data_IF_338717093717
#
_entry.id   IF_338717093717
#
_cell.length_a   1.000
_cell.length_b   1.000
_cell.length_c   1.000
_cell.angle_alpha   90.00
_cell.angle_beta   90.00
_cell.angle_gamma   90.00
#
_symmetry.space_group_name_H-M   'P 1'
#
loop_
_entity.id
_entity.type
_entity.pdbx_description
1 polymer ?
#
# COMPACT_ATOMS: atom_id res chain seq x y z
N UNK A 1 -64.93 35.20 39.41
CA UNK A 1 -64.04 35.18 39.14
C UNK A 1 -63.64 34.83 37.53
N UNK A 2 -62.99 36.04 36.95
CA UNK A 2 -62.73 36.13 35.48
C UNK A 2 -62.08 35.45 35.33
N UNK A 3 -61.96 34.31 34.09
CA UNK A 3 -60.52 33.74 33.74
C UNK A 3 -59.87 34.85 33.21
N UNK A 4 -58.57 34.14 33.30
CA UNK A 4 -57.33 35.17 33.08
C UNK A 4 -57.59 35.25 31.46
N UNK A 5 -57.80 36.83 30.54
CA UNK A 5 -57.97 36.38 28.96
C UNK A 5 -56.98 35.95 28.61
N UNK A 6 -57.12 34.72 27.64
CA UNK A 6 -56.37 34.08 26.86
C UNK A 6 -55.46 35.44 25.58
N UNK A 7 -54.50 35.49 25.48
CA UNK A 7 -54.12 36.60 24.36
C UNK A 7 -54.38 36.19 23.33
N UNK A 8 -55.39 37.03 22.51
CA UNK A 8 -55.54 36.41 20.96
C UNK A 8 -54.33 36.46 20.08
N UNK A 9 -54.73 35.38 19.18
CA UNK A 9 -53.93 34.26 18.50
C UNK A 9 -53.87 35.06 17.47
N UNK A 10 -52.82 35.56 16.81
CA UNK A 10 -52.75 36.25 14.89
C UNK A 10 -51.77 35.11 14.35
N UNK A 11 -51.85 35.44 12.90
CA UNK A 11 -50.89 35.50 11.83
C UNK A 11 -50.59 36.29 11.28
N UNK A 12 -49.20 36.92 10.73
CA UNK A 12 -49.27 38.13 10.09
C UNK A 12 -48.18 37.20 8.84
N UNK A 13 -49.01 38.22 7.58
CA UNK A 13 -48.39 38.06 6.33
C UNK A 13 -48.01 39.17 5.62
N UNK A 14 -46.47 39.03 5.75
CA UNK A 14 -45.68 40.44 5.59
C UNK A 14 -45.03 40.35 3.64
N UNK A 15 -45.45 38.94 3.10
CA UNK A 15 -44.69 39.16 2.10
C UNK A 15 -45.13 40.18 0.67
N UNK A 16 -46.09 41.02 1.30
CA UNK A 16 -46.77 41.51 0.61
C UNK A 16 -45.98 43.49 0.92
N UNK A 17 -45.29 43.14 2.43
CA UNK A 17 -44.32 44.62 3.08
C UNK A 17 -43.31 44.31 2.26
N UNK A 18 -43.12 45.83 2.35
CA UNK A 18 -41.55 46.21 0.93
C UNK A 18 -40.52 46.74 1.97
N UNK A 19 -40.76 46.83 2.93
CA UNK A 19 -39.45 47.29 4.15
C UNK A 19 -38.62 45.82 5.17
N UNK A 20 -37.67 45.96 5.50
CA UNK A 20 -36.85 44.63 6.13
C UNK A 20 -37.24 44.83 7.19
N UNK A 21 -37.22 43.76 7.53
CA UNK A 21 -37.59 43.06 8.83
C UNK A 21 -36.69 42.47 9.53
N UNK A 22 -35.62 42.57 10.17
CA UNK A 22 -34.30 42.47 10.54
C UNK A 22 -34.27 41.68 11.88
N UNK A 23 -34.78 42.17 12.91
CA UNK A 23 -34.89 41.77 14.16
C UNK A 23 -36.32 42.26 14.76
N UNK A 24 -36.11 42.05 15.97
CA UNK A 24 -37.35 41.69 16.93
C UNK A 24 -38.25 42.97 17.30
N UNK A 25 -36.82 44.07 17.24
CA UNK A 25 -37.41 45.50 17.65
C UNK A 25 -38.55 46.00 16.60
N UNK A 26 -37.91 45.90 15.00
CA UNK A 26 -38.95 45.97 13.78
C UNK A 26 -39.63 45.05 13.59
N UNK A 27 -40.06 44.00 13.70
CA UNK A 27 -41.38 43.58 14.23
C UNK A 27 -41.92 44.07 15.55
N UNK A 28 -41.78 44.87 16.75
CA UNK A 28 -42.91 45.23 17.12
C UNK A 28 -42.93 46.70 16.87
N UNK A 29 -42.32 47.09 16.16
CA UNK A 29 -42.41 48.89 15.34
C UNK A 29 -43.36 48.27 14.41
N UNK A 30 -43.50 47.55 13.65
CA UNK A 30 -44.80 46.92 12.89
C UNK A 30 -45.60 47.33 13.52
N UNK A 31 -45.72 46.03 14.69
CA UNK A 31 -46.91 45.61 15.36
C UNK A 31 -47.53 46.78 15.89
N UNK A 32 -46.94 47.94 16.69
CA UNK A 32 -47.75 48.99 17.00
C UNK A 32 -48.41 50.34 16.34
N UNK A 33 -47.82 49.84 14.77
CA UNK A 33 -48.33 50.49 13.71
C UNK A 33 -50.08 49.67 13.03
N UNK A 34 -49.70 48.69 13.38
CA UNK A 34 -51.25 47.80 12.94
C UNK A 34 -51.64 47.65 13.76
N UNK A 35 -51.73 47.51 15.82
CA UNK A 35 -52.67 47.60 16.42
C UNK A 35 -53.81 48.70 16.52
N UNK A 36 -53.58 50.12 16.56
CA UNK A 36 -54.57 51.22 16.47
C UNK A 36 -55.59 50.26 15.31
N UNK A 37 -55.32 49.64 14.23
CA UNK A 37 -56.30 48.93 13.30
C UNK A 37 -56.83 48.11 13.61
N UNK A 38 -56.56 47.18 14.77
CA UNK A 38 -57.40 46.45 15.09
C UNK A 38 -58.07 46.67 16.11
N UNK A 39 -57.98 47.70 16.71
CA UNK A 39 -59.54 48.63 18.11
C UNK A 39 -60.70 49.10 17.36
N UNK A 40 -60.69 48.28 15.73
CA UNK A 40 -61.88 48.66 14.96
C UNK A 40 -62.30 47.60 14.04
N UNK A 41 -61.84 46.31 14.18
CA UNK A 41 -62.18 45.11 13.52
C UNK A 41 -63.16 44.31 15.09
N UNK A 42 -64.05 43.78 14.22
CA UNK A 42 -65.10 42.50 15.55
C UNK A 42 -64.18 41.12 15.04
N UNK A 43 -63.89 41.13 16.50
CA UNK A 43 -62.97 39.74 16.55
C UNK A 43 -63.63 38.38 16.26
N UNK A 44 -64.64 38.61 16.33
CA UNK A 44 -65.43 37.01 15.82
C UNK A 44 -65.92 37.27 14.39
N UNK A 45 -65.57 38.18 13.43
CA UNK A 45 -65.60 37.93 12.08
C UNK A 45 -64.25 37.38 11.70
N UNK A 46 -64.78 35.63 11.14
CA UNK A 46 -63.78 35.48 10.57
C UNK A 46 -63.00 35.77 9.02
N UNK A 47 -62.85 37.00 9.54
CA UNK A 47 -62.15 37.55 7.78
C UNK A 47 -60.46 38.24 8.03
N UNK A 48 -59.69 37.75 6.82
CA UNK A 48 -58.42 38.38 7.07
C UNK A 48 -58.63 39.51 6.97
N UNK A 49 -57.63 40.81 7.99
CA UNK A 49 -57.89 41.99 7.85
C UNK A 49 -56.49 42.72 7.08
N UNK A 50 -56.55 42.78 5.50
CA UNK A 50 -55.61 43.48 4.74
C UNK A 50 -55.13 45.10 5.23
N UNK A 51 -54.02 45.57 5.65
CA UNK A 51 -53.83 46.36 6.13
C UNK A 51 -53.16 47.48 4.94
N UNK A 52 -53.36 48.36 3.88
CA UNK A 52 -52.74 49.03 3.07
C UNK A 52 -51.61 50.02 3.71
N UNK A 53 -50.35 50.06 3.40
CA UNK A 53 -49.63 50.66 4.40
C UNK A 53 -48.82 51.94 3.19
N UNK A 54 -49.57 52.18 1.96
CA UNK A 54 -49.09 52.64 0.86
C UNK A 54 -48.32 52.78 0.58
N UNK A 55 -46.75 53.46 0.34
CA UNK A 55 -45.62 53.23 0.13
C UNK A 55 -44.93 51.67 0.75
N UNK A 56 -45.03 51.51 2.17
CA UNK A 56 -44.53 50.43 2.75
C UNK A 56 -45.20 49.37 2.02
N UNK A 57 -45.67 49.02 1.67
CA UNK A 57 -46.61 48.27 0.51
C UNK A 57 -48.11 47.88 1.51
N UNK A 58 -48.14 46.23 1.79
CA UNK A 58 -49.74 45.71 2.26
C UNK A 58 -48.88 44.60 3.01
N UNK A 59 -50.10 44.36 4.00
CA UNK A 59 -49.93 43.08 5.35
C UNK A 59 -51.48 42.72 5.43
N UNK A 60 -51.10 41.21 5.94
CA UNK A 60 -52.56 40.80 6.26
C UNK A 60 -52.38 40.24 7.26
N UNK A 61 -53.30 40.36 8.44
CA UNK A 61 -53.30 39.86 9.71
C UNK A 61 -54.52 38.59 9.73
N UNK A 62 -54.41 37.75 9.81
CA UNK A 62 -55.64 36.48 10.29
C UNK A 62 -55.73 36.46 12.06
N UNK A 63 -56.36 36.91 11.95
CA UNK A 63 -57.45 35.84 13.52
C UNK A 63 -57.53 34.36 13.66
N UNK A 64 -56.51 33.73 14.21
CA UNK A 64 -56.27 32.14 14.00
C UNK A 64 -57.42 31.14 14.99
N UNK A 65 -57.96 32.36 15.87
CA UNK A 65 -59.24 31.59 16.59
C UNK A 65 -60.56 32.45 17.10
N UNK A 66 -61.05 32.72 15.91
CA UNK A 66 -62.13 33.74 16.18
C UNK A 66 -63.63 33.50 17.33
N UNK A 67 -63.60 32.14 17.82
CA UNK A 67 -64.72 31.55 18.53
C UNK A 67 -64.18 31.74 19.96
N UNK A 68 -62.91 31.70 20.35
CA UNK A 68 -62.31 31.91 21.76
C UNK A 68 -61.94 33.63 21.97
N UNK A 69 -62.48 34.60 20.98
CA UNK A 69 -61.67 36.14 20.85
C UNK A 69 -62.96 36.98 21.66
N UNK A 70 -62.43 37.67 22.62
CA UNK A 70 -63.52 38.66 23.07
C UNK A 70 -64.24 39.29 22.48
N UNK A 71 -65.53 40.06 22.85
CA UNK A 71 -66.09 39.99 22.12
C UNK A 71 -66.22 42.06 21.44
N UNK A 72 -65.05 42.59 22.31
CA UNK A 72 -64.48 43.70 21.52
C UNK A 72 -63.32 43.66 21.82
N UNK A 73 -62.07 44.18 20.98
CA UNK A 73 -60.81 44.41 21.22
C UNK A 73 -60.94 45.54 22.17
N UNK A 74 -60.14 45.99 22.87
CA UNK A 74 -59.61 46.94 23.85
C UNK A 74 -57.90 47.50 23.90
N UNK A 75 -57.60 48.55 24.06
CA UNK A 75 -56.28 48.70 24.50
C UNK A 75 -55.83 47.65 25.90
N UNK A 76 -56.95 46.95 26.79
CA UNK A 76 -56.22 45.58 27.67
C UNK A 76 -55.98 44.58 27.26
N UNK A 77 -56.52 44.15 25.25
CA UNK A 77 -56.36 43.15 25.02
C UNK A 77 -54.93 43.05 24.65
N UNK A 78 -54.43 41.80 25.24
CA UNK A 78 -53.40 40.99 24.84
C UNK A 78 -53.29 40.09 23.18
N UNK A 79 -52.47 40.37 22.70
CA UNK A 79 -51.91 39.70 21.36
C UNK A 79 -51.05 38.76 21.03
N UNK A 80 -51.22 37.30 20.32
CA UNK A 80 -49.40 36.55 20.61
C UNK A 80 -49.92 36.06 18.95
N UNK A 81 -49.25 36.94 18.42
CA UNK A 81 -48.20 36.40 17.45
C UNK A 81 -47.75 35.13 17.23
N UNK A 82 -48.78 34.12 16.08
CA UNK A 82 -48.27 32.55 16.32
C UNK A 82 -47.17 32.73 15.16
N UNK A 83 -47.47 33.31 14.50
CA UNK A 83 -46.73 33.00 13.05
C UNK A 83 -46.40 34.18 12.34
N UNK A 84 -45.76 34.06 11.02
CA UNK A 84 -44.97 35.18 10.32
C UNK A 84 -44.87 34.54 8.98
N UNK A 85 -45.76 34.75 8.04
CA UNK A 85 -45.69 34.66 6.57
C UNK A 85 -44.81 35.46 6.50
N UNK A 86 -43.56 35.31 5.64
CA UNK A 86 -42.08 36.21 4.66
C UNK A 86 -41.49 35.39 3.49
N UNK A 87 -41.28 36.41 3.04
CA UNK A 87 -40.85 36.09 1.27
C UNK A 87 -39.34 35.34 1.55
N UNK A 88 -39.53 34.26 1.04
CA UNK A 88 -38.49 33.40 1.08
C UNK A 88 -37.12 34.10 0.94
N UNK A 89 -36.53 34.04 2.15
CA UNK A 89 -34.73 34.79 2.14
C UNK A 89 -34.15 33.53 1.93
N UNK A 90 -32.78 33.98 0.47
CA UNK A 90 -32.14 32.69 0.36
C UNK A 90 -30.81 33.53 1.66
N UNK A 91 -30.42 32.70 2.25
CA UNK A 91 -29.87 32.71 3.47
C UNK A 91 -28.26 32.73 3.49
N UNK A 92 -27.96 31.85 2.50
CA UNK A 92 -26.59 31.36 1.83
C UNK A 92 -26.72 31.39 0.37
N UNK A 93 -26.13 32.65 -0.11
CA UNK A 93 -26.00 33.36 -1.60
C UNK A 93 -24.61 32.87 -1.66
N UNK A 94 -25.05 32.72 -3.42
CA UNK A 94 -23.59 32.12 -4.05
C UNK A 94 -22.70 33.59 -4.50
N UNK A 95 -21.46 33.15 -4.18
CA UNK A 95 -20.78 34.45 -3.88
C UNK A 95 -20.61 35.37 -5.48
N UNK A 96 -20.04 34.41 -6.56
CA UNK A 96 -20.02 34.49 -7.81
C UNK A 96 -21.60 35.29 -8.76
N UNK A 97 -22.33 34.54 -8.24
CA UNK A 97 -23.91 35.39 -8.31
C UNK A 97 -24.03 36.90 -8.29
N UNK A 98 -23.81 36.79 -6.95
CA UNK A 98 -23.66 38.47 -6.03
C UNK A 98 -22.29 39.37 -6.28
N UNK A 99 -21.73 38.61 -6.67
CA UNK A 99 -20.93 39.87 -7.71
C UNK A 99 -20.81 39.98 -9.21
N UNK A 100 -22.08 39.87 -9.81
CA UNK A 100 -22.63 39.42 -11.50
C UNK A 100 -23.80 40.09 -11.05
N UNK A 101 -24.24 40.80 -9.45
CA UNK A 101 -25.59 41.80 -9.36
C UNK A 101 -26.81 40.84 -9.05
N UNK A 102 -26.86 39.28 -9.30
CA UNK A 102 -28.07 38.32 -8.64
C UNK A 102 -27.98 37.70 -7.43
N UNK A 103 -28.73 37.42 -6.99
CA UNK A 103 -29.66 36.42 -5.67
C UNK A 103 -29.78 35.19 -6.10
N UNK A 104 -28.82 34.12 -6.09
CA UNK A 104 -29.09 32.43 -5.99
C UNK A 104 -28.58 31.84 -4.67
N UNK A 105 -29.89 30.52 -4.17
CA UNK A 105 -28.89 30.08 -3.46
C UNK A 105 -27.68 29.47 -3.77
N UNK A 106 -26.80 29.25 -2.85
CA UNK A 106 -25.45 28.11 -3.04
C UNK A 106 -25.20 27.69 -2.05
N UNK A 107 -25.62 26.01 -2.14
CA UNK A 107 -25.71 25.05 -1.02
C UNK A 107 -24.25 24.67 -1.10
N UNK A 108 -23.30 24.68 -1.76
CA UNK A 108 -22.04 24.07 -2.01
C UNK A 108 -21.03 25.19 -1.64
N UNK A 109 -19.99 24.85 -0.70
CA UNK A 109 -18.79 25.53 -0.69
C UNK A 109 -17.67 25.57 -1.33
N UNK A 110 -16.97 26.46 -1.51
CA UNK A 110 -15.95 26.18 -2.33
C UNK A 110 -14.45 26.11 -0.86
N UNK A 111 -13.78 24.78 -1.03
CA UNK A 111 -13.38 23.63 -0.16
C UNK A 111 -11.69 24.68 0.30
N UNK A 112 -11.01 25.35 -1.23
CA UNK A 112 -9.97 26.34 -1.08
C UNK A 112 -10.18 27.56 -0.44
N UNK A 113 -11.25 28.62 -0.53
CA UNK A 113 -11.57 29.61 0.06
C UNK A 113 -11.91 29.22 1.22
N UNK A 114 -12.78 28.23 1.75
CA UNK A 114 -13.00 27.84 3.39
C UNK A 114 -11.75 27.88 4.15
N UNK A 115 -10.31 27.41 3.38
CA UNK A 115 -9.14 26.65 4.11
C UNK A 115 -8.57 28.16 4.50
N UNK A 116 -8.40 29.32 3.60
CA UNK A 116 -7.35 30.37 3.43
C UNK A 116 -8.47 31.49 4.42
N UNK A 117 -9.90 31.74 4.22
CA UNK A 117 -10.95 32.77 5.31
C UNK A 117 -10.81 32.21 6.68
N UNK A 118 -10.85 31.26 7.34
CA UNK A 118 -10.79 30.68 8.62
C UNK A 118 -11.82 31.35 9.45
N UNK A 119 -12.45 32.26 8.59
CA UNK A 119 -14.02 32.51 9.40
C UNK A 119 -15.16 31.83 8.92
N UNK A 120 -16.18 32.16 9.66
CA UNK A 120 -18.04 31.45 9.38
C UNK A 120 -18.32 32.40 7.90
N UNK A 121 -17.69 30.89 6.75
CA UNK A 121 -18.89 31.76 5.65
C UNK A 121 -17.63 31.72 4.54
N UNK A 122 -16.64 30.78 4.25
CA UNK A 122 -16.19 30.50 2.43
C UNK A 122 -16.87 30.79 1.53
N UNK A 123 -16.67 31.33 0.34
CA UNK A 123 -17.20 31.43 -0.79
C UNK A 123 -18.57 30.20 -1.28
N UNK A 124 -19.88 30.49 -1.25
CA UNK A 124 -20.88 29.82 -0.87
C UNK A 124 -21.02 29.54 -2.79
N UNK A 125 -21.49 28.87 -3.40
CA UNK A 125 -21.51 28.31 -4.59
C UNK A 125 -22.65 27.78 -5.30
N UNK A 126 -23.45 28.33 -6.17
CA UNK A 126 -24.87 27.58 -6.78
C UNK A 126 -24.48 26.56 -7.77
N UNK A 127 -25.40 25.67 -8.20
CA UNK A 127 -25.19 24.54 -9.16
C UNK A 127 -24.38 25.17 -10.43
N UNK A 128 -24.62 26.16 -10.60
CA UNK A 128 -24.00 26.73 -12.03
C UNK A 128 -22.33 27.40 -11.60
N UNK A 129 -21.96 27.51 -10.34
CA UNK A 129 -20.86 28.06 -10.04
C UNK A 129 -19.69 26.95 -9.80
N UNK A 130 -20.79 26.00 -8.97
CA UNK A 130 -19.57 24.85 -8.62
C UNK A 130 -18.81 24.13 -9.30
N UNK A 131 -17.45 23.88 -9.10
CA UNK A 131 -17.07 22.94 -9.84
C UNK A 131 -16.66 21.76 -8.96
N UNK A 132 -17.23 20.39 -9.72
CA UNK A 132 -17.00 19.21 -8.96
C UNK A 132 -16.21 18.33 -9.91
N UNK A 133 -14.98 18.25 -9.12
CA UNK A 133 -14.23 16.98 -9.59
C UNK A 133 -14.43 15.40 -9.29
N UNK A 134 -13.76 14.66 -10.16
CA UNK A 134 -13.93 13.31 -9.94
C UNK A 134 -13.01 12.73 -8.51
N UNK A 135 -13.15 11.63 -8.23
CA UNK A 135 -12.29 11.01 -6.83
C UNK A 135 -12.39 11.26 -5.21
N UNK A 136 -12.58 12.97 -5.90
CA UNK A 136 -13.10 13.40 -4.18
C UNK A 136 -14.18 14.44 -4.32
N UNK A 137 -15.10 14.64 -3.70
CA UNK A 137 -16.13 15.09 -3.73
C UNK A 137 -15.85 16.70 -3.17
N UNK A 138 -14.65 17.46 -3.85
CA UNK A 138 -14.14 18.64 -2.97
C UNK A 138 -14.66 19.42 -4.13
N UNK A 139 -15.59 20.65 -3.68
CA UNK A 139 -16.64 21.64 -4.69
C UNK A 139 -15.04 22.77 -4.42
N UNK A 140 -15.19 23.39 -5.51
CA UNK A 140 -14.05 24.86 -6.15
C UNK A 140 -15.12 25.55 -6.55
N UNK A 141 -14.68 26.85 -6.37
CA UNK A 141 -15.47 28.05 -7.15
C UNK A 141 -14.58 28.20 -8.66
N UNK A 142 -14.65 28.99 -9.63
CA UNK A 142 -14.12 29.20 -10.86
C UNK A 142 -13.00 29.45 -10.72
N UNK A 143 -12.39 30.50 -10.00
CA UNK A 143 -11.23 31.32 -9.70
C UNK A 143 -9.95 30.37 -8.69
N UNK A 144 -10.90 29.11 -8.53
CA UNK A 144 -10.01 28.06 -7.31
C UNK A 144 -9.82 27.08 -7.98
N UNK A 145 -10.60 26.63 -9.50
CA UNK A 145 -10.34 25.29 -10.35
C UNK A 145 -8.85 25.51 -10.47
N UNK A 146 -8.90 23.90 -10.04
CA UNK A 146 -7.15 23.56 -10.12
C UNK A 146 -7.40 23.49 -11.79
N UNK A 147 -5.84 23.86 -12.08
CA UNK A 147 -5.34 23.21 -13.64
C UNK A 147 -4.67 21.82 -13.59
N UNK A 148 -4.58 21.12 -14.68
CA UNK A 148 -3.81 20.03 -14.42
C UNK A 148 -2.08 20.69 -14.59
N UNK A 149 -1.29 19.80 -13.80
CA UNK A 149 0.16 20.03 -14.10
C UNK A 149 1.15 19.63 -15.20
N UNK A 150 0.60 18.94 -15.94
CA UNK A 150 1.09 18.75 -17.43
C UNK A 150 1.29 19.46 -18.40
N UNK A 151 -0.74 20.37 -18.74
CA UNK A 151 -0.77 20.91 -19.68
C UNK A 151 -1.74 22.41 -19.52
N UNK A 152 -1.82 22.29 -18.64
CA UNK A 152 -2.61 23.80 -17.80
C UNK A 152 -4.10 23.58 -18.24
N UNK A 153 -4.40 22.87 -18.75
CA UNK A 153 -6.10 22.32 -19.06
C UNK A 153 -6.59 22.65 -17.50
N UNK A 154 -7.77 22.66 -17.50
CA UNK A 154 -8.73 22.55 -16.40
C UNK A 154 -8.89 21.15 -16.06
N UNK A 155 -8.59 21.28 -14.46
CA UNK A 155 -8.70 19.45 -14.30
C UNK A 155 -10.70 19.22 -14.41
N UNK A 156 -10.30 18.10 -14.21
CA UNK A 156 -10.91 17.15 -14.34
C UNK A 156 -11.57 16.20 -13.52
N UNK A 157 -10.83 15.77 -12.66
CA UNK A 157 -10.66 14.84 -11.75
C UNK A 157 -9.36 14.36 -10.55
N UNK A 158 -9.66 14.30 -9.42
CA UNK A 158 -8.23 14.11 -8.35
C UNK A 158 -7.48 13.14 -8.31
N UNK A 159 -6.57 12.92 -8.39
CA UNK A 159 -5.42 11.82 -8.74
C UNK A 159 -5.50 11.33 -7.35
N UNK A 160 -5.94 9.82 -7.17
CA UNK A 160 -5.67 8.79 -5.92
C UNK A 160 -4.21 8.53 -5.34
N UNK A 161 -3.13 8.85 -6.45
CA UNK A 161 -2.13 7.83 -6.61
C UNK A 161 -0.92 8.85 -5.20
N UNK A 162 -0.37 7.89 -4.62
CA UNK A 162 0.25 8.18 -3.16
C UNK A 162 1.28 9.22 -3.59
N UNK A 163 1.69 9.43 -4.70
CA UNK A 163 2.33 10.69 -4.83
C UNK A 163 1.48 12.06 -4.94
N UNK A 164 0.04 12.33 -5.08
CA UNK A 164 -0.62 13.00 -5.87
C UNK A 164 -1.44 13.41 -4.43
N UNK A 165 -1.45 11.95 -3.28
CA UNK A 165 -2.02 12.21 -2.34
C UNK A 165 -3.62 13.23 -2.40
N UNK A 166 -4.43 13.12 -3.07
CA UNK A 166 -5.58 13.84 -3.53
C UNK A 166 -5.71 15.09 -3.81
N UNK A 167 -4.51 15.63 -3.90
CA UNK A 167 -3.95 17.32 -3.82
C UNK A 167 -4.11 18.13 -5.60
N UNK A 168 -3.39 16.84 -6.07
CA UNK A 168 -3.94 17.34 -7.77
C UNK A 168 -4.23 17.05 -8.44
N UNK A 169 -5.22 17.79 -8.97
CA UNK A 169 -6.41 17.68 -10.35
C UNK A 169 -5.24 17.75 -11.96
N UNK A 170 -6.08 16.71 -12.14
CA UNK A 170 -5.95 16.16 -14.10
C UNK A 170 -6.68 16.17 -15.10
N UNK A 171 -6.30 16.46 -16.11
CA UNK A 171 -7.53 16.68 -16.88
C UNK A 171 -7.76 15.29 -17.97
N UNK A 172 -8.78 14.83 -18.37
CA UNK A 172 -9.20 13.53 -19.21
C UNK A 172 -8.33 12.60 -19.73
N UNK A 173 -7.11 13.80 -20.66
CA UNK A 173 -6.26 13.44 -21.28
C UNK A 173 -5.05 12.69 -20.42
N UNK A 174 -4.81 13.41 -19.31
CA UNK A 174 -3.92 12.26 -18.31
C UNK A 174 -4.22 11.42 -17.46
N UNK A 175 -5.40 11.15 -17.66
CA UNK A 175 -6.55 10.27 -16.63
C UNK A 175 -6.02 8.85 -17.14
N UNK A 176 -5.31 8.02 -16.24
CA UNK A 176 -5.53 6.80 -16.65
C UNK A 176 -6.29 5.89 -15.41
N UNK A 177 -7.68 5.15 -15.67
CA UNK A 177 -8.68 4.39 -14.80
C UNK A 177 -8.19 3.39 -14.41
N UNK A 178 -8.77 3.10 -12.82
CA UNK A 178 -7.65 1.88 -12.24
C UNK A 178 -8.25 0.86 -12.78
N UNK A 179 -7.72 -0.37 -13.28
CA UNK A 179 -8.17 -1.56 -13.56
C UNK A 179 -9.18 -2.35 -12.93
N UNK A 180 -9.37 -2.12 -11.88
CA UNK A 180 -10.77 -2.86 -10.97
C UNK A 180 -11.42 -2.01 -10.45
N UNK A 181 -11.26 -0.71 -10.57
CA UNK A 181 -12.40 0.32 -10.16
C UNK A 181 -12.48 1.23 -10.75
N UNK A 182 -13.83 1.43 -11.31
CA UNK A 182 -14.03 2.50 -12.17
C UNK A 182 -14.45 3.93 -11.50
N UNK A 183 -14.21 3.67 -10.48
CA UNK A 183 -14.64 5.10 -9.88
C UNK A 183 -13.10 5.57 -9.08
N UNK A 184 -11.88 4.67 -9.07
CA UNK A 184 -10.51 5.62 -8.38
C UNK A 184 -9.84 5.50 -10.02
N UNK A 185 -8.77 6.50 -10.09
CA UNK A 185 -8.57 7.31 -11.42
C UNK A 185 -6.67 7.93 -10.97
N UNK A 186 -6.20 7.90 -11.86
CA UNK A 186 -4.92 8.12 -11.32
C UNK A 186 -4.36 9.01 -12.78
N UNK A 187 -3.04 9.79 -12.34
CA UNK A 187 -2.00 10.33 -12.96
C UNK A 187 -1.22 9.22 -13.69
N UNK A 188 -0.57 9.15 -14.65
CA UNK A 188 0.08 8.55 -15.48
C UNK A 188 1.59 7.60 -14.18
N UNK A 189 2.09 9.04 -14.17
CA UNK A 189 3.48 8.44 -12.67
C UNK A 189 2.60 7.54 -11.63
N UNK A 190 1.54 7.98 -11.06
CA UNK A 190 1.02 7.54 -10.36
C UNK A 190 0.17 6.10 -10.56
N UNK A 191 -0.14 5.67 -11.63
CA UNK A 191 -0.47 4.51 -12.00
C UNK A 191 0.80 3.57 -12.52
N UNK A 192 1.99 4.24 -12.98
CA UNK A 192 3.11 3.19 -13.37
C UNK A 192 3.82 2.70 -11.99
N UNK A 193 3.55 3.96 -11.07
CA UNK A 193 4.25 3.65 -9.47
C UNK A 193 3.27 2.21 -8.41
N UNK A 194 1.88 2.12 -9.18
CA UNK A 194 1.39 1.51 -8.19
C UNK A 194 1.11 0.12 -9.37
N UNK A 195 1.25 0.55 -10.11
CA UNK A 195 1.29 -0.70 -11.75
C UNK A 195 2.44 -0.71 -12.61
N UNK A 196 3.24 -1.08 -11.81
CA UNK A 196 4.30 -1.31 -12.74
C UNK A 196 4.77 -2.48 -13.42
N UNK A 197 4.87 -2.02 -14.90
CA UNK A 197 4.95 -2.89 -16.42
C UNK A 197 5.83 -3.88 -15.43
N UNK A 198 5.68 -5.04 -16.08
CA UNK A 198 6.60 -6.65 -15.86
C UNK A 198 7.81 -6.17 -16.67
N UNK A 199 9.21 -6.68 -16.85
CA UNK A 199 10.08 -6.30 -17.12
C UNK A 199 10.54 -7.18 -17.89
N UNK A 200 9.66 -8.26 -18.33
CA UNK A 200 10.22 -9.12 -19.10
C UNK A 200 9.62 -9.13 -21.17
N UNK A 201 10.66 -9.02 -21.82
CA UNK A 201 10.10 -8.60 -23.40
C UNK A 201 8.81 -8.88 -23.55
N UNK A 202 8.06 -8.52 -23.68
CA UNK A 202 6.65 -8.21 -24.47
C UNK A 202 5.67 -8.85 -23.07
N UNK A 203 6.07 -8.52 -22.39
CA UNK A 203 5.00 -9.09 -21.16
C UNK A 203 4.10 -7.58 -20.64
N UNK A 204 2.72 -7.77 -20.90
CA UNK A 204 1.52 -6.55 -20.80
C UNK A 204 1.27 -6.65 -19.30
N UNK A 205 1.88 -7.33 -18.41
CA UNK A 205 1.24 -7.90 -17.08
C UNK A 205 1.87 -6.91 -15.95
N UNK A 206 0.87 -6.91 -15.03
CA UNK A 206 1.57 -5.92 -13.83
C UNK A 206 2.54 -6.58 -13.14
N UNK A 207 3.88 -6.04 -12.93
CA UNK A 207 5.18 -6.54 -11.90
C UNK A 207 4.84 -6.66 -10.61
N UNK A 208 3.61 -7.23 -9.92
CA UNK A 208 3.80 -7.22 -8.27
C UNK A 208 4.97 -7.99 -7.82
N UNK A 209 5.45 -8.09 -7.81
CA UNK A 209 7.00 -9.01 -7.54
C UNK A 209 8.14 -7.73 -7.87
N UNK A 210 9.14 -7.61 -7.19
CA UNK A 210 10.40 -7.22 -6.44
C UNK A 210 11.71 -7.66 -6.88
N UNK A 211 12.36 -7.59 -8.12
CA UNK A 211 13.69 -8.60 -8.21
C UNK A 211 14.54 -7.70 -7.12
N UNK A 212 14.72 -9.20 -6.44
CA UNK A 212 15.48 -9.39 -4.58
C UNK A 212 16.69 -9.76 -5.40
N UNK A 213 17.34 -9.60 -6.45
CA UNK A 213 19.05 -9.48 -6.75
C UNK A 213 19.31 -8.26 -6.11
N UNK A 214 20.69 -7.97 -5.68
CA UNK A 214 21.23 -6.95 -4.73
C UNK A 214 22.56 -6.49 -5.69
N UNK A 215 22.40 -5.06 -5.88
CA UNK A 215 23.74 -4.69 -6.63
C UNK A 215 24.63 -4.42 -6.08
N UNK A 216 25.83 -4.26 -6.47
CA UNK A 216 27.53 -3.76 -5.56
C UNK A 216 26.73 -2.62 -4.77
N UNK A 217 26.22 -1.53 -4.65
CA UNK A 217 25.81 -0.27 -4.43
C UNK A 217 24.91 -0.35 -3.15
N UNK A 218 24.57 -2.24 -2.66
CA UNK A 218 23.68 -2.52 -1.85
C UNK A 218 22.01 -2.12 -2.32
N UNK A 219 21.96 -1.94 -3.35
CA UNK A 219 20.50 -1.88 -3.66
C UNK A 219 19.68 -2.69 -4.40
N UNK A 220 18.63 -2.81 -4.16
CA UNK A 220 17.87 -4.03 -4.93
C UNK A 220 17.63 -3.51 -6.49
N UNK A 221 17.59 -4.67 -7.31
CA UNK A 221 17.20 -4.63 -8.45
C UNK A 221 16.00 -3.75 -8.60
N UNK A 222 15.56 -2.80 -9.30
CA UNK A 222 14.51 -1.53 -9.86
C UNK A 222 13.58 -2.43 -10.40
N UNK A 223 13.66 -3.34 -11.13
CA UNK A 223 12.70 -4.24 -12.38
C UNK A 223 11.84 -5.16 -10.92
N UNK A 224 10.62 -4.89 -11.44
CA UNK A 224 9.13 -5.15 -11.60
C UNK A 224 8.97 -6.55 -12.50
N UNK A 225 8.43 -7.75 -12.09
CA UNK A 225 8.26 -8.96 -12.69
C UNK A 225 6.79 -9.15 -12.04
N UNK A 226 6.08 -9.91 -13.35
CA UNK A 226 4.61 -10.60 -12.75
C UNK A 226 4.83 -12.23 -12.26
N UNK A 227 4.08 -12.60 -11.54
CA UNK A 227 3.93 -14.11 -10.92
C UNK A 227 4.69 -15.28 -12.13
N UNK A 228 4.23 -14.78 -13.34
CA UNK A 228 4.55 -16.12 -14.60
C UNK A 228 6.14 -15.65 -15.00
N UNK A 229 6.81 -14.39 -14.53
CA UNK A 229 8.04 -14.16 -15.16
C UNK A 229 8.89 -14.31 -13.81
N UNK A 230 8.68 -14.20 -12.88
CA UNK A 230 9.32 -14.51 -11.39
C UNK A 230 9.79 -15.71 -11.11
N UNK A 231 11.75 -15.97 -11.77
CA UNK A 231 12.03 -17.07 -11.15
C UNK A 231 12.23 -16.98 -9.98
N UNK A 232 12.34 -18.15 -9.09
CA UNK A 232 12.37 -17.84 -7.81
C UNK A 232 13.51 -19.02 -7.08
N UNK A 233 14.89 -18.35 -6.80
CA UNK A 233 16.27 -18.97 -6.58
C UNK A 233 16.30 -19.46 -5.13
N UNK A 234 16.26 -20.90 -4.95
CA UNK A 234 15.69 -21.23 -3.92
C UNK A 234 16.70 -21.30 -3.41
N UNK A 235 17.36 -20.77 -2.03
CA UNK A 235 18.44 -20.33 -1.20
C UNK A 235 17.93 -20.86 -0.04
N UNK A 236 16.65 -20.73 0.40
CA UNK A 236 16.05 -21.05 2.23
C UNK A 236 15.28 -22.61 2.35
N UNK A 237 15.58 -23.75 1.43
CA UNK A 237 15.09 -24.64 1.43
C UNK A 237 13.57 -24.99 0.40
N UNK A 238 12.97 -26.37 0.93
CA UNK A 238 11.99 -26.33 0.18
C UNK A 238 10.75 -25.70 0.54
N UNK A 239 10.60 -25.56 2.17
CA UNK A 239 9.39 -25.05 2.74
C UNK A 239 9.58 -23.82 2.56
N UNK A 240 10.00 -22.57 1.88
CA UNK A 240 10.45 -21.25 2.29
C UNK A 240 9.99 -20.62 1.13
N UNK A 241 9.96 -19.83 0.49
CA UNK A 241 9.41 -18.87 -0.97
C UNK A 241 11.49 -18.18 -0.64
N UNK A 242 11.56 -18.95 -1.91
CA UNK A 242 12.81 -18.54 -2.38
C UNK A 242 12.98 -17.10 -3.21
N UNK A 243 14.72 -16.40 -3.34
CA UNK A 243 14.19 -14.79 -4.02
C UNK A 243 13.57 -15.42 -5.50
N UNK A 244 13.00 -13.79 -5.57
CA UNK A 244 12.32 -13.58 -7.17
C UNK A 244 13.39 -12.51 -7.44
N UNK A 245 13.84 -13.44 -8.77
CA UNK A 245 14.63 -12.79 -9.35
C UNK A 245 13.88 -12.01 -11.11
N UNK A 246 14.50 -11.11 -11.66
CA UNK A 246 14.51 -11.17 -13.05
C UNK A 246 14.69 -11.83 -13.86
N UNK A 247 13.88 -11.82 -15.57
CA UNK A 247 14.95 -13.19 -16.47
C UNK A 247 16.03 -12.60 -16.80
N UNK A 248 16.76 -11.52 -16.62
CA UNK A 248 17.63 -10.95 -16.30
C UNK A 248 18.89 -11.66 -15.50
N UNK A 249 18.37 -11.75 -14.14
CA UNK A 249 19.14 -11.98 -12.84
C UNK A 249 19.42 -13.52 -12.89
N UNK A 250 18.28 -14.28 -12.91
CA UNK A 250 17.56 -15.33 -13.16
C UNK A 250 18.60 -16.40 -14.02
N UNK A 251 19.01 -15.86 -15.21
CA UNK A 251 19.72 -16.23 -16.42
C UNK A 251 21.44 -16.06 -16.11
N UNK A 252 21.43 -15.19 -15.40
CA UNK A 252 22.33 -15.07 -14.87
C UNK A 252 23.10 -15.48 -13.93
N UNK A 253 22.84 -16.37 -12.97
CA UNK A 253 22.82 -16.87 -12.01
C UNK A 253 24.23 -17.62 -12.13
N UNK A 254 24.14 -18.56 -12.76
CA UNK A 254 25.38 -19.72 -13.78
C UNK A 254 26.59 -18.87 -13.64
N UNK A 255 26.31 -17.40 -13.91
CA UNK A 255 28.19 -16.83 -14.47
C UNK A 255 28.01 -16.37 -13.18
N UNK A 256 28.04 -15.98 -12.24
CA UNK A 256 28.04 -15.42 -11.03
C UNK A 256 29.21 -16.41 -10.29
N UNK A 257 30.31 -15.22 -9.94
CA UNK A 257 31.45 -15.88 -9.22
C UNK A 257 30.81 -16.24 -7.97
N UNK A 258 31.93 -17.45 -6.98
CA UNK A 258 31.90 -18.00 -5.93
C UNK A 258 31.42 -16.55 -4.70
N UNK A 259 32.55 -15.67 -4.86
CA UNK A 259 31.96 -14.48 -4.12
C UNK A 259 30.84 -13.95 -3.82
N UNK A 260 30.31 -13.79 -5.42
CA UNK A 260 29.09 -13.00 -5.88
C UNK A 260 28.29 -13.90 -5.19
N UNK A 261 28.42 -15.37 -5.79
CA UNK A 261 26.92 -16.09 -4.80
C UNK A 261 26.56 -16.15 -3.72
N UNK A 262 27.56 -16.23 -2.45
CA UNK A 262 27.81 -16.10 -1.24
C UNK A 262 27.61 -14.64 -1.04
N UNK A 263 27.64 -13.57 -1.88
CA UNK A 263 27.42 -12.10 -1.34
C UNK A 263 25.86 -11.73 -1.67
N UNK A 264 25.21 -12.73 -2.75
CA UNK A 264 23.53 -12.14 -3.47
C UNK A 264 22.88 -12.82 -1.53
N UNK A 265 23.06 -14.31 -2.04
CA UNK A 265 22.50 -15.12 -0.79
C UNK A 265 22.59 -13.84 0.71
N UNK A 266 23.80 -13.69 0.81
CA UNK A 266 23.86 -12.53 2.33
C UNK A 266 23.05 -11.86 2.23
N UNK A 267 23.33 -10.90 1.25
CA UNK A 267 22.69 -9.20 1.01
C UNK A 267 21.16 -8.93 0.74
N UNK A 268 20.80 -10.13 -0.12
CA UNK A 268 19.69 -10.43 -0.31
C UNK A 268 18.66 -10.66 1.24
N UNK A 269 19.20 -12.20 1.65
CA UNK A 269 18.54 -12.10 2.80
C UNK A 269 18.70 -10.86 4.11
N UNK A 270 19.58 -10.15 4.18
CA UNK A 270 19.95 -8.53 5.10
C UNK A 270 18.56 -7.93 4.51
N UNK A 271 18.20 -7.53 3.23
CA UNK A 271 17.45 -6.69 2.47
C UNK A 271 16.16 -7.50 2.79
N UNK A 272 15.54 -9.08 2.70
CA UNK A 272 14.32 -8.88 3.26
C UNK A 272 13.54 -8.85 4.58
N UNK A 273 15.41 -8.86 5.39
CA UNK A 273 14.73 -8.97 7.09
C UNK A 273 14.09 -7.53 7.57
N UNK A 274 15.40 -6.46 6.52
CA UNK A 274 14.61 -5.55 6.66
C UNK A 274 13.36 -4.81 6.41
N UNK A 275 12.67 -5.59 5.27
CA UNK A 275 11.79 -5.02 4.80
C UNK A 275 10.27 -6.00 5.70
N UNK A 276 10.64 -7.12 6.24
CA UNK A 276 9.06 -7.92 7.55
C UNK A 276 9.78 -7.85 8.63
N UNK A 277 8.65 -7.81 9.31
CA UNK A 277 8.80 -8.29 10.48
C UNK A 277 8.41 -9.32 11.42
N UNK A 278 8.54 -9.98 10.16
CA UNK A 278 7.95 -11.99 10.17
C UNK A 278 9.39 -12.89 10.33
N UNK A 279 9.60 -12.86 11.47
CA UNK A 279 11.40 -13.70 11.52
C UNK A 279 12.07 -13.48 11.05
N UNK A 280 13.75 -13.64 12.07
CA UNK A 280 14.89 -14.09 11.16
C UNK A 280 14.94 -14.81 10.17
N UNK A 281 14.82 -14.51 9.07
CA UNK A 281 15.33 -14.98 7.77
C UNK A 281 16.65 -15.43 7.86
N UNK A 282 16.71 -16.19 8.26
CA UNK A 282 18.16 -17.16 8.59
C UNK A 282 19.09 -17.35 7.49
N UNK A 283 20.28 -17.08 7.60
CA UNK A 283 21.33 -17.81 5.97
C UNK A 283 20.97 -19.38 6.23
N UNK A 284 21.21 -19.44 4.81
CA UNK A 284 21.90 -21.42 4.51
C UNK A 284 22.90 -21.73 5.31
N UNK A 285 22.27 -23.13 5.74
CA UNK A 285 23.36 -23.72 6.09
C UNK A 285 24.72 -24.11 5.70
N UNK A 286 25.93 -24.48 6.07
CA UNK A 286 27.13 -24.36 4.56
C UNK A 286 26.58 -25.89 3.70
N UNK A 287 25.97 -26.85 4.09
CA UNK A 287 25.53 -27.86 3.32
C UNK A 287 24.44 -27.50 2.16
N UNK A 288 23.49 -26.79 2.62
CA UNK A 288 23.11 -25.91 1.66
C UNK A 288 23.54 -25.21 0.88
N UNK A 289 24.52 -23.99 0.98
CA UNK A 289 25.53 -23.57 0.51
C UNK A 289 26.17 -23.76 -0.89
N UNK A 290 26.68 -25.44 -0.43
CA UNK A 290 27.29 -26.54 -1.24
C UNK A 290 26.85 -26.99 -2.44
N UNK A 291 25.40 -27.29 -2.28
CA UNK A 291 24.39 -27.75 -2.90
C UNK A 291 23.37 -26.47 -3.53
N UNK A 292 23.72 -25.49 -3.15
CA UNK A 292 23.50 -24.73 -4.19
C UNK A 292 24.89 -23.99 -5.35
N UNK A 293 26.03 -23.97 -4.65
CA UNK A 293 27.36 -23.83 -5.78
C UNK A 293 26.99 -25.23 -6.59
N UNK A 294 26.81 -26.20 -6.23
CA UNK A 294 26.66 -27.58 -7.55
C UNK A 294 25.81 -26.64 -8.25
N UNK A 295 24.60 -26.63 -7.95
CA UNK A 295 23.61 -26.00 -8.73
C UNK A 295 23.49 -25.24 -9.95
N UNK A 296 24.46 -23.82 -9.27
CA UNK A 296 24.62 -22.70 -10.08
C UNK A 296 25.63 -22.95 -10.65
N UNK A 297 26.96 -23.41 -10.43
CA UNK A 297 28.40 -23.25 -11.01
C UNK A 297 28.27 -24.53 -11.96
N UNK A 298 27.85 -26.25 -11.22
CA UNK A 298 28.62 -27.44 -11.39
C UNK A 298 29.87 -27.32 -10.35
N UNK A 299 30.00 -26.64 -9.23
CA UNK A 299 31.08 -26.49 -8.69
C UNK A 299 30.83 -27.39 -7.18
N UNK A 300 31.77 -28.67 -6.82
CA UNK A 300 31.29 -29.07 -5.09
C UNK A 300 32.38 -28.36 -4.19
N UNK A 301 32.28 -28.10 -3.82
CA UNK A 301 32.69 -26.93 -2.76
C UNK A 301 33.38 -27.52 -0.87
N UNK A 302 34.90 -27.51 -0.79
CA UNK A 302 34.44 -28.13 0.86
C UNK A 302 34.56 -27.54 1.56
N UNK A 303 33.57 -27.57 2.91
CA UNK A 303 32.54 -26.93 3.11
C UNK A 303 33.63 -25.50 3.87
N UNK A 304 34.68 -25.69 4.37
CA UNK A 304 35.95 -25.15 4.75
C UNK A 304 36.14 -23.76 3.83
N UNK A 305 36.49 -24.21 2.60
CA UNK A 305 36.39 -22.92 1.88
C UNK A 305 34.72 -21.87 1.56
N UNK A 306 33.86 -22.51 1.06
CA UNK A 306 32.62 -22.19 1.61
C UNK A 306 32.74 -21.17 2.58
N UNK A 307 33.40 -21.74 4.33
CA UNK A 307 33.23 -20.52 5.22
C UNK A 307 34.04 -19.52 5.10
N UNK A 308 35.15 -19.86 4.46
CA UNK A 308 36.16 -19.42 3.86
C UNK A 308 35.47 -17.61 3.34
N UNK A 309 34.72 -17.94 2.02
CA UNK A 309 34.07 -16.99 1.35
C UNK A 309 32.91 -16.73 2.67
N UNK A 310 32.17 -16.57 3.65
CA UNK A 310 31.66 -15.78 3.96
C UNK A 310 32.41 -14.70 5.29
N UNK A 311 33.65 -15.61 5.74
CA UNK A 311 34.78 -14.85 6.47
C UNK A 311 35.43 -13.91 5.55
N UNK A 312 35.98 -14.40 4.30
CA UNK A 312 36.53 -12.89 3.43
C UNK A 312 35.09 -12.09 3.02
N UNK A 313 33.91 -11.78 2.83
CA UNK A 313 32.78 -11.19 2.93
C UNK A 313 32.92 -10.43 4.19
N UNK A 314 32.46 -10.95 4.89
CA UNK A 314 32.46 -10.80 6.28
C UNK A 314 33.47 -9.54 6.79
N UNK A 315 35.32 -9.48 6.26
CA UNK A 315 36.21 -8.72 6.18
C UNK A 315 35.76 -7.43 5.36
N UNK A 316 35.67 -7.71 4.13
CA UNK A 316 35.19 -6.75 3.08
C UNK A 316 34.25 -5.77 3.77
N UNK A 317 33.37 -5.42 4.36
CA UNK A 317 32.54 -5.23 4.98
C UNK A 317 32.74 -3.89 6.02
N UNK A 318 32.53 -3.06 5.47
CA UNK A 318 32.81 -1.34 6.41
C UNK A 318 32.21 -1.06 7.43
N UNK A 319 30.40 -1.80 7.91
CA UNK A 319 29.80 -1.78 8.66
C UNK A 319 28.79 -0.50 8.75
N UNK A 320 29.04 0.29 7.84
CA UNK A 320 27.76 1.10 7.07
C UNK A 320 26.88 0.93 6.29
N UNK A 321 25.58 1.68 6.31
CA UNK A 321 24.81 1.36 5.14
C UNK A 321 24.26 0.15 5.17
N UNK A 322 24.28 -0.37 3.98
CA UNK A 322 23.87 -1.81 3.72
C UNK A 322 24.66 -2.88 4.18
N UNK A 323 26.21 -2.84 4.54
CA UNK A 323 27.23 -3.40 4.86
C UNK A 323 26.78 -3.80 6.22
N UNK A 324 26.05 -2.90 7.64
CA UNK A 324 26.11 -3.20 8.64
C UNK A 324 25.03 -4.45 8.72
N UNK A 325 23.56 -4.41 8.33
CA UNK A 325 23.31 -5.54 7.96
C UNK A 325 23.53 -7.09 7.72
N UNK A 326 24.21 -6.82 6.91
CA UNK A 326 24.83 -8.10 6.28
C UNK A 326 26.00 -8.20 7.48
N UNK A 327 26.97 -7.40 7.94
CA UNK A 327 27.64 -7.65 8.83
C UNK A 327 26.95 -8.53 10.35
N UNK A 328 26.17 -7.69 10.74
CA UNK A 328 25.39 -8.11 12.01
C UNK A 328 24.62 -9.67 11.58
N UNK A 329 24.22 -10.04 10.48
CA UNK A 329 23.70 -11.12 9.69
C UNK A 329 24.72 -12.40 10.31
N UNK A 330 26.29 -12.35 9.39
CA UNK A 330 26.87 -13.05 9.06
C UNK A 330 27.31 -13.47 10.76
N UNK A 331 27.39 -12.51 11.53
CA UNK A 331 28.13 -12.60 12.55
C UNK A 331 27.33 -13.23 13.47
N UNK A 332 25.50 -13.55 13.48
CA UNK A 332 24.71 -13.54 14.06
C UNK A 332 24.73 -15.73 13.48
N UNK A 333 25.29 -15.77 12.33
CA UNK A 333 25.33 -17.40 11.47
C UNK A 333 26.69 -17.84 11.97
N UNK A 334 27.64 -17.31 12.81
CA UNK A 334 29.38 -17.63 12.70
C UNK A 334 29.26 -18.94 13.43
N UNK A 335 28.31 -18.95 14.37
CA UNK A 335 28.19 -19.97 15.27
C UNK A 335 27.52 -20.71 14.96
N UNK A 336 26.71 -21.05 13.74
CA UNK A 336 26.14 -22.15 12.99
C UNK A 336 27.11 -22.77 12.37
N UNK A 337 27.59 -21.73 11.44
CA UNK A 337 28.64 -22.26 10.27
C UNK A 337 29.81 -22.99 11.29
N UNK A 338 30.52 -22.18 12.24
CA UNK A 338 31.44 -23.60 13.23
C UNK A 338 31.12 -24.67 13.40
N UNK A 339 30.07 -25.10 13.88
CA UNK A 339 29.16 -26.63 14.04
C UNK A 339 29.44 -27.21 13.24
N UNK A 340 28.71 -26.68 11.71
CA UNK A 340 28.84 -27.20 10.73
C UNK A 340 30.04 -27.84 10.17
N UNK A 341 30.98 -26.98 10.15
CA UNK A 341 32.54 -27.26 10.46
C UNK A 341 32.96 -27.94 11.22
N UNK A 342 32.73 -28.53 12.40
CA UNK A 342 33.07 -29.35 13.37
C UNK A 342 32.90 -30.55 12.60
N UNK A 343 31.43 -30.85 12.74
CA UNK A 343 30.16 -32.21 12.12
C UNK A 343 31.01 -32.64 10.64
N UNK A 344 31.18 -31.48 10.18
CA UNK A 344 31.84 -32.30 8.56
C UNK A 344 33.42 -32.28 8.68
N UNK A 345 33.74 -32.24 9.23
CA UNK A 345 35.32 -32.74 9.97
C UNK A 345 35.46 -34.24 10.52
N UNK A 346 34.56 -34.27 11.27
CA UNK A 346 34.31 -35.60 12.33
C UNK A 346 33.71 -36.66 11.04
N UNK A 347 32.61 -36.27 10.53
CA UNK A 347 32.09 -36.57 9.42
C UNK A 347 33.28 -37.32 7.82
N UNK A 348 34.07 -35.99 7.90
CA UNK A 348 35.52 -36.83 7.13
C UNK A 348 36.16 -37.47 7.20
N UNK A 349 36.45 -37.45 8.33
CA UNK A 349 37.79 -38.22 9.69
C UNK A 349 37.28 -39.62 9.68
N UNK A 350 35.88 -40.09 10.02
CA UNK A 350 35.29 -41.66 10.08
C UNK A 350 35.38 -41.72 8.51
N UNK A 351 34.85 -41.02 7.31
CA UNK A 351 35.44 -41.52 6.03
C UNK A 351 36.50 -41.56 5.47
N UNK A 352 37.48 -40.88 5.95
CA UNK A 352 38.69 -41.31 5.46
C UNK A 352 39.08 -42.81 5.99
N UNK A 353 39.15 -43.09 7.85
CA UNK A 353 39.26 -44.35 8.30
C UNK A 353 38.51 -45.68 6.98
N UNK A 354 37.59 -45.13 6.91
CA UNK A 354 36.76 -46.40 6.16
C UNK A 354 37.54 -46.57 4.31
N UNK A 355 38.15 -45.35 4.16
CA UNK A 355 38.62 -44.95 2.98
C UNK A 355 39.96 -46.30 2.93
N UNK A 356 40.68 -45.64 4.13
CA UNK A 356 42.32 -46.37 4.23
C UNK A 356 41.44 -47.87 4.80
N UNK A 357 40.50 -48.31 5.26
CA UNK A 357 40.54 -49.77 4.93
C UNK A 357 39.72 -50.08 3.53
N UNK A 358 39.57 -49.51 3.04
CA UNK A 358 38.89 -49.72 1.72
C UNK A 358 40.37 -50.58 1.10
N UNK A 359 41.41 -49.53 1.19
CA UNK A 359 42.68 -49.56 0.11
C UNK A 359 43.41 -50.66 0.65
N UNK A 360 43.29 -50.51 2.15
CA UNK A 360 44.05 -52.06 2.96
C UNK A 360 43.23 -53.02 1.90
N UNK A 361 41.93 -53.59 1.85
CA UNK A 361 41.26 -54.72 1.41
C UNK A 361 41.96 -54.81 -0.07
N UNK A 362 42.04 -53.71 -0.99
CA UNK A 362 42.06 -53.83 -2.00
C UNK A 362 43.69 -54.34 -2.40
N UNK A 363 44.48 -54.13 -1.49
CA UNK A 363 45.95 -54.36 -1.55
C UNK A 363 46.31 -56.07 -1.04
N UNK A 364 44.98 -56.41 0.03
CA UNK A 364 44.85 -57.69 0.79
C UNK A 364 44.50 -59.13 -0.34
N UNK A 365 43.59 -57.91 -1.23
CA UNK A 365 42.92 -59.01 -2.79
C UNK A 365 43.79 -58.80 -3.97
N UNK A 366 44.84 -58.64 -3.78
CA UNK A 366 46.01 -58.62 -5.22
C UNK A 366 45.38 -57.48 -5.83
N UNK A 367 45.08 -56.45 -5.45
CA UNK A 367 44.13 -54.82 -6.41
C UNK A 367 45.39 -54.00 -6.23
N UNK A 368 46.52 -53.93 -5.60
CA UNK A 368 47.27 -52.65 -4.87
C UNK A 368 47.32 -51.77 -5.88
N UNK A 369 47.62 -51.63 -7.47
CA UNK A 369 47.69 -50.89 -8.20
C UNK A 369 46.47 -50.40 -8.36
N UNK A 370 45.30 -50.72 -8.20
CA UNK A 370 43.78 -50.53 -8.07
C UNK A 370 44.20 -49.06 -6.74
N UNK A 371 44.14 -49.52 -5.82
CA UNK A 371 44.14 -48.99 -4.36
C UNK A 371 45.12 -47.65 -4.85
N UNK A 372 46.10 -47.62 -5.06
CA UNK A 372 46.76 -46.66 -6.02
C UNK A 372 46.82 -45.61 -6.56
N UNK A 373 45.33 -45.64 -7.24
CA UNK A 373 44.80 -44.65 -7.87
C UNK A 373 43.65 -44.37 -7.81
N UNK A 374 42.69 -44.70 -7.00
CA UNK A 374 41.86 -44.29 -5.87
C UNK A 374 42.02 -43.02 -5.45
N UNK A 375 40.98 -42.19 -5.29
CA UNK A 375 40.62 -40.89 -3.70
C UNK A 375 40.11 -40.91 -3.24
N UNK A 376 39.75 -40.44 -1.69
CA UNK A 376 39.06 -40.09 -0.89
C UNK A 376 38.23 -38.66 -1.65
N UNK A 377 36.92 -38.50 -2.22
CA UNK A 377 35.67 -37.98 -2.31
C UNK A 377 35.33 -37.42 -1.10
N UNK A 378 34.17 -38.11 -0.65
CA UNK A 378 32.93 -37.71 0.42
C UNK A 378 32.37 -38.85 1.02
N UNK A 379 32.24 -38.65 2.51
CA UNK A 379 31.70 -39.56 3.13
C UNK A 379 30.25 -39.11 3.65
N UNK A 380 29.03 -39.76 3.67
CA UNK A 380 27.57 -39.38 3.83
C UNK A 380 27.15 -39.80 4.64
N UNK A 381 27.31 -39.71 6.37
CA UNK A 381 27.01 -41.12 7.39
C UNK A 381 25.63 -41.45 7.66
N UNK A 382 24.86 -39.99 7.23
CA UNK A 382 23.39 -40.21 6.97
C UNK A 382 23.00 -41.21 6.14
N UNK A 383 23.35 -41.50 4.85
CA UNK A 383 23.31 -42.84 3.60
C UNK A 383 23.98 -43.87 3.74
N UNK A 384 25.12 -43.59 5.35
CA UNK A 384 26.14 -44.78 5.44
C UNK A 384 27.15 -45.05 4.12
N UNK A 385 27.27 -43.65 3.19
CA UNK A 385 27.64 -44.16 1.84
C UNK A 385 29.09 -43.13 1.78
N UNK A 386 30.07 -44.40 1.22
CA UNK A 386 31.44 -44.03 1.19
C UNK A 386 31.31 -42.83 -0.25
N UNK A 387 32.10 -41.85 -0.93
CA UNK A 387 32.09 -41.33 -2.05
C UNK A 387 33.58 -42.01 -2.54
N UNK A 388 34.12 -42.34 -3.66
CA UNK A 388 35.45 -42.55 -3.97
C UNK A 388 35.42 -42.36 -5.40
N UNK A 389 36.41 -41.52 -5.72
CA UNK A 389 36.76 -41.29 -7.08
C UNK A 389 37.62 -41.79 -7.92
N UNK A 390 37.56 -42.56 -9.18
CA UNK A 390 37.92 -43.80 -9.62
C UNK A 390 38.15 -43.11 -11.00
N UNK A 391 39.57 -43.29 -11.81
CA UNK A 391 39.73 -42.81 -12.47
C UNK A 391 38.76 -43.68 -13.68
N UNK A 392 38.63 -42.84 -14.90
CA UNK A 392 37.71 -43.43 -16.38
C UNK A 392 38.03 -45.04 -16.37
N UNK A 393 39.89 -45.20 -16.55
CA UNK A 393 40.07 -46.16 -16.92
C UNK A 393 40.46 -47.71 -15.82
N UNK A 394 40.44 -47.22 -14.92
CA UNK A 394 40.14 -48.04 -13.82
C UNK A 394 38.59 -48.29 -13.63
N UNK A 395 37.76 -47.61 -14.09
CA UNK A 395 36.34 -47.72 -13.13
C UNK A 395 35.52 -49.36 -13.59
N UNK A 396 35.67 -49.54 -14.80
CA UNK A 396 35.16 -51.17 -14.60
C UNK A 396 35.84 -52.54 -13.42
N UNK A 397 37.33 -52.01 -13.39
CA UNK A 397 37.54 -52.86 -12.40
C UNK A 397 37.51 -52.76 -11.00
N UNK A 398 37.43 -51.48 -10.70
CA UNK A 398 36.70 -51.13 -9.18
C UNK A 398 35.38 -51.41 -8.78
N UNK A 399 34.28 -51.39 -10.17
CA UNK A 399 32.86 -51.41 -10.04
C UNK A 399 32.21 -53.35 -9.96
N UNK A 400 33.00 -53.29 -11.26
CA UNK A 400 32.77 -55.44 -11.59
C UNK A 400 31.09 -55.28 -12.08
N UNK A 401 31.46 -56.36 -12.75
CA UNK A 401 30.23 -56.57 -13.91
C UNK A 401 28.68 -56.74 -13.32
N UNK A 402 28.23 -55.67 -14.04
CA UNK A 402 26.97 -54.82 -12.89
C UNK A 402 26.97 -54.86 -11.76
N UNK A 403 27.70 -53.84 -11.06
CA UNK A 403 28.22 -53.41 -9.98
C UNK A 403 28.90 -54.49 -8.73
N UNK A 404 29.15 -55.95 -8.98
CA UNK A 404 29.25 -56.82 -8.22
C UNK A 404 30.44 -56.27 -7.53
N UNK A 405 31.64 -56.01 -8.02
CA UNK A 405 32.94 -55.73 -7.26
C UNK A 405 32.47 -55.17 -5.98
N UNK A 406 31.83 -53.61 -6.37
CA UNK A 406 31.73 -52.53 -5.63
C UNK A 406 31.01 -52.53 -4.13
N UNK A 407 29.88 -53.57 -4.83
CA UNK A 407 28.66 -53.90 -3.61
C UNK A 407 29.58 -55.27 -2.50
N UNK A 408 30.40 -56.00 -3.28
CA UNK A 408 31.07 -56.91 -2.33
C UNK A 408 32.37 -55.96 -1.49
N UNK A 409 32.77 -55.21 -1.84
CA UNK A 409 33.43 -54.75 -0.95
C UNK A 409 32.58 -53.73 -0.14
N UNK A 410 31.74 -53.10 -0.22
CA UNK A 410 31.22 -52.21 0.36
C UNK A 410 30.48 -53.02 1.74
N UNK A 411 29.70 -54.17 0.93
CA UNK A 411 29.34 -55.03 2.04
C UNK A 411 30.62 -55.74 3.44
N UNK A 412 31.26 -55.64 2.85
CA UNK A 412 32.49 -56.11 3.65
C UNK A 412 33.01 -55.09 4.57
N UNK A 413 33.16 -53.53 3.85
CA UNK A 413 33.48 -52.87 4.96
C UNK A 413 32.31 -52.11 5.56
N UNK A 414 30.81 -52.43 5.39
CA UNK A 414 29.54 -52.05 6.31
C UNK A 414 29.33 -50.85 5.57
N UNK A 415 29.85 -50.17 4.02
CA UNK A 415 29.51 -49.32 3.59
C UNK A 415 28.85 -49.21 2.37
N UNK A 416 28.05 -48.07 1.90
CA UNK A 416 27.79 -48.21 0.90
C UNK A 416 28.82 -47.13 -0.13
N UNK A 417 29.39 -48.08 -1.53
CA UNK A 417 30.32 -47.49 -1.81
C UNK A 417 29.76 -46.62 -2.92
N UNK A 418 30.11 -45.68 -3.89
CA UNK A 418 30.09 -44.87 -4.49
C UNK A 418 31.13 -43.98 -4.95
N UNK A 419 31.02 -44.56 -6.58
CA UNK A 419 31.78 -43.68 -7.72
C UNK A 419 31.05 -42.66 -7.47
N UNK A 420 31.97 -40.95 -7.59
CA UNK A 420 31.89 -39.81 -7.66
C UNK A 420 31.87 -39.51 -9.26
N UNK A 421 30.42 -39.40 -9.55
CA UNK A 421 30.54 -39.02 -11.11
C UNK A 421 31.06 -37.38 -11.89
N UNK A 422 32.85 -37.77 -12.00
CA UNK A 422 33.83 -36.33 -12.26
C UNK A 422 34.52 -35.87 -11.03
#
# INVERSE_FOLDING_TARGET
>A
MSDPAHPVPVSLDVRAYREPLPDADAYLALWQLIEPHLLRVDPREHRSLRLDLGDRGALTLQLLDPVGNPDAFSSATEFAVRGILETARVRYTCGPCVTAGTRTYGPFQCHVCNEETRKEGGTRLCDRHVILLEGAFRTVCPDHAPACPACGRPGEFWCDGARCRNRQAWCSAHQVPHPGDARTSYCRHCFDDRFPTCVAPRCGQTGYLRCEYVRAAGESCPHRVCAVHAGRWQIYGPHKRGLALCPTHLTGLRRMSREDTVFQIVAATALRRRSRAIGPALLPRLSVVRHILIHVRDEALDMGVIDALFTRLRATLDGTGGGAAMATLLDAHARVRQQDLTVFRGDREVGRRHYETLLRMLIADGRGQLAERLSFSDFRPKANTLYVRVPPDVAGLFIGRGGSGIRDLGARLGVTLKVEKR
#
